data_IF_009465947303
#
_entry.id   IF_009465947303
#
_cell.length_a   1.000
_cell.length_b   1.000
_cell.length_c   1.000
_cell.angle_alpha   90.00
_cell.angle_beta   90.00
_cell.angle_gamma   90.00
#
_symmetry.space_group_name_H-M   'P 1'
#
loop_
_entity.id
_entity.type
_entity.pdbx_description
1 polymer ?
#
# COMPACT_ATOMS: atom_id res chain seq x y z
N UNK A 1 -59.04 93.79 5.91
CA UNK A 1 -58.09 92.76 4.79
C UNK A 1 -57.45 92.02 5.02
N UNK A 2 -58.30 91.05 4.35
CA UNK A 2 -58.16 89.47 4.67
C UNK A 2 -57.53 88.92 3.41
N UNK A 3 -56.50 88.37 3.32
CA UNK A 3 -55.95 87.71 2.25
C UNK A 3 -56.58 85.86 2.90
N UNK A 4 -56.96 85.16 1.77
CA UNK A 4 -56.87 83.68 2.23
C UNK A 4 -55.71 83.09 1.35
N UNK A 5 -55.34 82.04 2.44
CA UNK A 5 -54.74 81.00 1.94
C UNK A 5 -55.09 79.70 1.40
N UNK A 6 -54.55 79.51 -0.10
CA UNK A 6 -55.14 78.48 -0.45
C UNK A 6 -54.16 77.33 -0.28
N UNK A 7 -54.67 75.73 0.49
CA UNK A 7 -53.78 74.50 0.60
C UNK A 7 -54.07 73.27 -0.37
N UNK A 8 -53.06 73.64 -1.20
CA UNK A 8 -52.57 72.25 -2.21
C UNK A 8 -52.31 71.43 -1.18
N UNK A 9 -53.51 70.40 -1.51
CA UNK A 9 -52.69 69.01 -1.04
C UNK A 9 -51.52 67.68 -1.85
N UNK A 10 -50.93 67.91 -2.40
CA UNK A 10 -50.16 66.58 -2.45
C UNK A 10 -50.56 65.38 -2.44
N UNK A 11 -51.03 64.41 -2.93
CA UNK A 11 -51.13 62.87 -2.65
C UNK A 11 -49.42 62.46 -3.03
N UNK A 12 -48.98 61.53 -2.24
CA UNK A 12 -47.64 61.06 -2.43
C UNK A 12 -48.35 59.48 -2.93
N UNK A 13 -48.11 59.14 -3.85
CA UNK A 13 -48.12 57.76 -4.21
C UNK A 13 -47.43 56.92 -3.97
N UNK A 14 -47.04 56.20 -2.86
CA UNK A 14 -46.14 55.31 -2.55
C UNK A 14 -46.36 54.01 -3.05
N UNK A 15 -45.65 53.72 -4.54
CA UNK A 15 -45.07 52.32 -5.25
C UNK A 15 -44.73 51.78 -4.31
N UNK A 16 -44.97 50.47 -3.95
CA UNK A 16 -44.13 48.82 -3.31
C UNK A 16 -43.69 47.95 -3.88
N UNK A 17 -42.79 48.48 -4.43
CA UNK A 17 -41.92 47.08 -5.29
C UNK A 17 -41.82 46.11 -5.08
N UNK A 18 -42.62 45.27 -4.60
CA UNK A 18 -42.61 43.48 -3.79
C UNK A 18 -41.36 42.96 -4.99
N UNK A 19 -39.95 42.68 -4.37
CA UNK A 19 -39.16 42.14 -4.85
C UNK A 19 -39.63 40.73 -4.29
N UNK A 20 -40.13 39.98 -5.86
CA UNK A 20 -40.15 38.29 -5.85
C UNK A 20 -38.69 37.59 -5.74
N UNK A 21 -38.39 36.72 -4.59
CA UNK A 21 -37.39 36.99 -4.73
C UNK A 21 -37.18 35.47 -4.98
N UNK A 22 -36.83 34.58 -6.41
CA UNK A 22 -37.17 33.42 -7.01
C UNK A 22 -36.09 32.38 -6.57
N UNK A 23 -36.17 31.88 -5.39
CA UNK A 23 -35.24 30.92 -4.62
C UNK A 23 -35.39 29.25 -5.97
N UNK A 24 -34.39 29.39 -6.30
CA UNK A 24 -34.45 28.04 -7.31
C UNK A 24 -34.12 27.10 -6.41
N UNK A 25 -34.95 25.71 -6.62
CA UNK A 25 -34.28 24.65 -6.03
C UNK A 25 -33.35 24.41 -6.48
N UNK A 26 -32.51 24.34 -5.43
CA UNK A 26 -30.86 23.90 -5.72
C UNK A 26 -31.14 22.12 -5.69
N UNK A 27 -31.20 21.44 -7.07
CA UNK A 27 -31.45 19.91 -7.39
C UNK A 27 -29.92 19.57 -6.13
N UNK A 28 -30.34 18.07 -5.83
CA UNK A 28 -29.04 17.37 -5.11
C UNK A 28 -28.22 16.99 -6.41
N UNK A 29 -26.80 17.18 -6.27
CA UNK A 29 -25.79 16.92 -6.76
C UNK A 29 -25.98 15.24 -6.95
N UNK A 30 -26.05 14.40 -8.00
CA UNK A 30 -26.31 13.02 -8.74
C UNK A 30 -24.59 13.03 -7.84
N UNK A 31 -24.35 12.03 -6.53
CA UNK A 31 -23.25 11.67 -6.28
C UNK A 31 -23.37 10.32 -7.57
N UNK A 32 -22.22 10.89 -8.43
CA UNK A 32 -21.42 10.06 -9.41
C UNK A 32 -21.10 8.85 -8.36
N UNK A 33 -21.85 7.62 -9.09
CA UNK A 33 -21.83 6.06 -8.56
C UNK A 33 -20.35 5.77 -8.96
N UNK A 34 -19.71 5.22 -8.23
CA UNK A 34 -18.19 4.96 -8.19
C UNK A 34 -18.17 3.87 -8.95
N UNK A 35 -17.74 3.82 -9.94
CA UNK A 35 -17.12 2.56 -11.27
C UNK A 35 -17.58 1.27 -10.43
N UNK A 36 -18.18 0.41 -10.98
CA UNK A 36 -17.68 -0.92 -10.44
C UNK A 36 -16.28 -1.36 -10.12
N UNK A 37 -16.25 -1.77 -8.80
CA UNK A 37 -14.94 -2.65 -8.51
C UNK A 37 -14.72 -3.68 -9.71
N UNK A 38 -13.05 -4.02 -10.05
CA UNK A 38 -12.63 -5.01 -10.76
C UNK A 38 -12.23 -6.27 -10.10
N UNK A 39 -12.37 -7.47 -10.92
CA UNK A 39 -12.39 -8.36 -10.06
C UNK A 39 -11.31 -8.35 -8.76
N UNK A 40 -10.41 -8.64 -9.11
CA UNK A 40 -9.31 -8.25 -8.24
C UNK A 40 -9.48 -7.22 -6.85
N UNK A 41 -10.36 -6.33 -7.34
CA UNK A 41 -10.09 -5.17 -6.29
C UNK A 41 -11.16 -5.99 -5.22
N UNK A 42 -12.51 -6.77 -5.66
CA UNK A 42 -13.47 -7.46 -4.93
C UNK A 42 -12.75 -8.48 -4.25
N UNK A 43 -11.69 -8.81 -4.40
CA UNK A 43 -10.53 -9.94 -4.12
C UNK A 43 -10.59 -9.03 -2.75
N UNK A 44 -9.48 -8.29 -2.47
CA UNK A 44 -8.92 -8.01 -2.02
C UNK A 44 -9.84 -6.94 -0.93
N UNK A 45 -11.16 -6.30 -1.28
CA UNK A 45 -12.11 -5.10 -0.78
C UNK A 45 -12.74 -6.85 0.37
N UNK A 46 -13.04 -8.10 -0.21
CA UNK A 46 -13.42 -8.82 0.74
C UNK A 46 -12.83 -9.62 1.86
N UNK A 47 -12.01 -10.21 1.18
CA UNK A 47 -11.13 -11.16 1.58
C UNK A 47 -10.06 -10.89 2.50
N UNK A 48 -9.48 -9.76 2.46
CA UNK A 48 -7.77 -8.78 3.36
C UNK A 48 -8.81 -7.94 4.25
N UNK A 49 -8.30 -8.02 5.55
CA UNK A 49 -8.13 -7.37 6.67
C UNK A 49 -7.06 -6.93 7.20
N UNK A 50 -6.39 -5.64 7.54
CA UNK A 50 -5.08 -4.75 7.60
C UNK A 50 -3.96 -5.82 7.95
N UNK A 51 -3.89 -6.33 6.53
CA UNK A 51 -2.88 -7.20 5.62
C UNK A 51 -2.73 -9.08 5.95
N UNK A 52 -4.23 -9.00 6.31
CA UNK A 52 -3.93 -10.32 6.62
C UNK A 52 -5.28 -11.26 5.59
N UNK A 53 -5.26 -12.38 5.68
CA UNK A 53 -6.07 -13.27 4.31
C UNK A 53 -7.26 -14.13 4.84
N UNK A 54 -8.57 -13.86 4.57
CA UNK A 54 -9.43 -15.31 4.69
C UNK A 54 -9.10 -16.03 3.85
N UNK A 55 -7.77 -16.77 3.89
CA UNK A 55 -7.40 -17.98 2.64
C UNK A 55 -8.47 -18.89 2.63
N UNK A 56 -9.26 -19.69 3.62
CA UNK A 56 -10.21 -20.48 3.48
C UNK A 56 -11.53 -20.22 2.51
N UNK A 57 -11.88 -19.02 3.05
CA UNK A 57 -13.08 -18.52 2.16
C UNK A 57 -12.82 -18.08 0.57
N UNK A 58 -11.05 -17.29 0.43
CA UNK A 58 -11.05 -17.45 -0.73
C UNK A 58 -11.25 -18.68 -1.52
N UNK A 59 -10.31 -19.52 -0.99
CA UNK A 59 -10.28 -20.47 -1.21
C UNK A 59 -11.40 -21.15 -2.16
N UNK A 60 -12.56 -20.98 -1.23
CA UNK A 60 -13.77 -21.52 -1.68
C UNK A 60 -14.75 -20.60 -2.55
N UNK A 61 -13.99 -19.50 -2.54
CA UNK A 61 -15.26 -18.68 -3.45
C UNK A 61 -13.88 -17.59 -4.42
N UNK A 62 -12.69 -18.50 -5.05
CA UNK A 62 -12.00 -18.40 -5.84
C UNK A 62 -11.94 -17.98 -7.21
N UNK A 63 -13.56 -17.70 -7.58
CA UNK A 63 -13.50 -17.16 -9.09
C UNK A 63 -12.95 -15.97 -9.73
N UNK A 64 -12.88 -14.61 -9.08
CA UNK A 64 -12.90 -13.57 -9.24
C UNK A 64 -11.41 -13.80 -9.19
N UNK A 65 -10.47 -14.39 -8.51
CA UNK A 65 -8.65 -14.41 -8.43
C UNK A 65 -9.10 -14.97 -9.37
N UNK A 66 -9.27 -16.20 -9.83
CA UNK A 66 -9.25 -16.77 -10.81
C UNK A 66 -9.52 -15.89 -12.70
N UNK A 67 -10.02 -15.43 -12.45
CA UNK A 67 -10.50 -14.61 -13.79
C UNK A 67 -9.31 -14.02 -13.88
N UNK A 68 -8.95 -12.64 -12.65
CA UNK A 68 -8.34 -11.67 -12.76
C UNK A 68 -6.85 -12.64 -13.30
N UNK A 69 -6.83 -13.46 -12.58
CA UNK A 69 -5.20 -14.03 -12.64
C UNK A 69 -4.98 -14.43 -14.07
N UNK A 70 -5.96 -14.91 -14.67
CA UNK A 70 -6.12 -15.33 -16.17
C UNK A 70 -6.24 -14.18 -17.42
N UNK A 71 -6.23 -13.39 -16.56
CA UNK A 71 -6.55 -11.75 -17.55
C UNK A 71 -4.94 -11.17 -17.67
N UNK A 72 -4.11 -11.79 -16.93
CA UNK A 72 -2.66 -11.37 -16.92
C UNK A 72 -2.27 -11.82 -17.96
N UNK A 73 -2.69 -12.90 -18.20
CA UNK A 73 -1.53 -13.90 -19.67
C UNK A 73 -1.90 -12.64 -20.68
N UNK A 74 -2.59 -12.39 -20.97
CA UNK A 74 -3.14 -11.50 -22.31
C UNK A 74 -2.71 -9.94 -22.12
N UNK A 75 -2.40 -9.20 -21.24
CA UNK A 75 -2.30 -8.02 -20.60
C UNK A 75 -0.98 -7.64 -21.40
N UNK A 76 -1.16 -6.21 -21.78
CA UNK A 76 -0.33 -5.12 -22.93
C UNK A 76 0.13 -4.09 -21.65
N UNK A 77 1.16 -4.24 -21.45
CA UNK A 77 1.62 -3.30 -20.29
C UNK A 77 2.53 -2.65 -21.25
N UNK A 78 3.75 -2.85 -21.38
CA UNK A 78 5.22 -2.30 -21.93
C UNK A 78 5.23 -1.08 -22.59
N UNK A 79 3.88 -0.42 -23.18
CA UNK A 79 3.33 0.91 -23.64
C UNK A 79 2.37 1.41 -23.04
N UNK A 80 2.03 1.16 -21.87
CA UNK A 80 1.50 1.90 -20.77
C UNK A 80 2.30 3.32 -19.84
N UNK A 81 1.55 4.34 -19.57
CA UNK A 81 2.53 5.48 -18.66
C UNK A 81 3.37 4.47 -17.53
N UNK A 82 4.26 4.93 -16.83
CA UNK A 82 5.25 3.76 -15.82
C UNK A 82 4.42 3.42 -14.91
N UNK A 83 3.48 4.58 -14.43
CA UNK A 83 2.75 4.24 -13.25
C UNK A 83 1.70 3.48 -13.39
N UNK A 84 0.99 3.21 -14.73
CA UNK A 84 0.12 2.20 -14.92
C UNK A 84 0.89 0.85 -14.87
N UNK A 85 2.33 0.63 -15.29
CA UNK A 85 2.82 -0.15 -15.59
C UNK A 85 3.67 -0.77 -13.64
N UNK A 86 3.85 -0.12 -13.12
CA UNK A 86 4.01 -0.29 -11.52
C UNK A 86 3.01 -1.06 -10.53
N UNK A 87 1.79 -0.43 -11.22
CA UNK A 87 0.56 -0.88 -10.70
C UNK A 87 -0.07 -2.25 -11.01
N UNK A 88 0.26 -2.35 -12.48
CA UNK A 88 -0.03 -3.35 -12.69
C UNK A 88 0.69 -4.50 -12.16
N UNK A 89 2.04 -4.51 -12.21
CA UNK A 89 3.18 -5.27 -11.85
C UNK A 89 3.09 -5.43 -10.23
N UNK A 90 2.94 -4.32 -9.23
CA UNK A 90 2.27 -4.95 -8.31
C UNK A 90 1.17 -5.86 -7.95
N UNK A 91 0.00 -4.94 -8.42
CA UNK A 91 -1.49 -6.06 -8.76
C UNK A 91 -1.32 -7.44 -9.39
N UNK A 92 -0.45 -7.59 -9.97
CA UNK A 92 -0.15 -9.21 -10.52
C UNK A 92 0.46 -9.62 -9.60
N UNK A 93 1.67 -9.50 -8.97
CA UNK A 93 2.85 -10.14 -7.87
C UNK A 93 1.79 -10.68 -6.66
N UNK A 94 0.89 -9.54 -6.24
CA UNK A 94 0.05 -9.86 -4.99
C UNK A 94 -1.77 -11.15 -5.34
N UNK A 95 -1.89 -11.11 -6.77
CA UNK A 95 -2.76 -11.85 -7.22
C UNK A 95 -2.19 -13.30 -7.41
N UNK A 96 -1.02 -13.25 -8.03
CA UNK A 96 -0.30 -14.34 -8.00
C UNK A 96 0.57 -15.03 -6.71
N UNK A 97 0.74 -14.22 -5.76
CA UNK A 97 1.25 -14.88 -4.71
C UNK A 97 -0.24 -15.37 -3.71
N UNK A 98 -1.50 -14.52 -3.79
CA UNK A 98 -2.81 -15.18 -3.13
C UNK A 98 -2.91 -16.91 -3.98
N UNK A 99 -3.32 -16.74 -5.18
CA UNK A 99 -2.99 -17.70 -5.79
C UNK A 99 -2.49 -18.91 -5.63
N UNK A 100 -0.78 -18.69 -5.64
CA UNK A 100 -0.10 -19.80 -5.14
C UNK A 100 -0.35 -20.78 -3.39
N UNK A 101 -0.74 -19.05 -1.99
CA UNK A 101 -1.06 -19.92 -1.22
C UNK A 101 -2.26 -20.73 -1.35
N UNK A 102 -3.67 -20.38 -2.47
CA UNK A 102 -4.74 -20.88 -1.99
C UNK A 102 -4.55 -22.53 -2.86
N UNK A 103 -3.52 -22.14 -4.23
CA UNK A 103 -3.69 -23.54 -4.84
C UNK A 103 -2.83 -25.07 -3.65
N UNK A 104 -2.03 -24.25 -2.69
CA UNK A 104 -1.86 -25.47 -1.87
C UNK A 104 -2.11 -25.20 -0.15
N UNK A 105 -3.70 -24.40 0.01
CA UNK A 105 -3.96 -24.18 1.25
C UNK A 105 -4.79 -25.39 1.83
N UNK A 106 -4.74 -25.80 3.07
CA UNK A 106 -3.70 -25.56 3.85
C UNK A 106 -1.84 -26.50 3.63
N UNK A 107 -1.27 -25.33 3.46
CA UNK A 107 -0.01 -26.29 2.90
C UNK A 107 0.69 -27.65 3.98
N UNK A 108 0.56 -28.36 3.72
CA UNK A 108 1.26 -29.16 4.74
C UNK A 108 3.07 -29.68 5.31
N UNK A 109 3.36 -29.09 5.81
CA UNK A 109 4.79 -29.18 6.60
C UNK A 109 5.52 -29.88 5.76
N UNK A 110 6.10 -29.37 4.91
CA UNK A 110 7.35 -30.03 4.30
C UNK A 110 9.06 -29.49 4.65
N UNK A 111 9.30 -28.49 5.23
CA UNK A 111 10.41 -28.32 5.87
C UNK A 111 10.45 -27.68 7.70
N UNK A 112 11.15 -27.64 7.80
CA UNK A 112 11.73 -26.98 9.36
C UNK A 112 12.15 -25.85 10.11
N UNK A 113 12.64 -25.66 8.10
CA UNK A 113 13.29 -24.20 7.88
C UNK A 113 12.14 -22.78 8.00
N UNK A 114 11.35 -23.65 7.86
CA UNK A 114 10.10 -22.35 7.84
C UNK A 114 8.36 -23.07 8.52
N UNK A 115 7.78 -22.02 8.89
CA UNK A 115 6.90 -21.82 10.27
C UNK A 115 5.51 -22.79 9.21
N UNK A 116 4.62 -24.13 9.90
CA UNK A 116 3.71 -25.03 9.08
C UNK A 116 2.71 -23.36 8.66
N UNK A 117 2.76 -24.09 7.35
CA UNK A 117 1.04 -23.25 6.34
C UNK A 117 2.10 -22.23 5.87
N UNK A 118 3.44 -21.70 5.62
CA UNK A 118 3.96 -20.75 5.20
C UNK A 118 3.90 -21.01 3.83
N UNK A 119 3.65 -20.25 2.88
CA UNK A 119 3.99 -20.16 1.50
C UNK A 119 4.99 -20.79 1.17
N UNK A 120 6.28 -20.75 1.59
CA UNK A 120 7.58 -21.32 1.58
C UNK A 120 7.15 -23.25 1.90
N UNK A 121 6.31 -23.41 2.37
CA UNK A 121 6.35 -25.05 2.30
C UNK A 121 6.01 -25.45 0.78
N UNK A 122 5.50 -24.59 -0.10
CA UNK A 122 5.15 -25.21 -1.14
C UNK A 122 6.80 -24.90 -2.09
N UNK A 123 6.89 -26.11 -2.90
CA UNK A 123 8.49 -25.88 -2.86
C UNK A 123 8.69 -25.09 -4.54
N UNK A 124 9.16 -24.25 -4.41
CA UNK A 124 10.04 -23.67 -5.34
C UNK A 124 8.93 -22.39 -5.53
N UNK A 125 7.73 -22.10 -4.75
CA UNK A 125 6.96 -21.01 -4.74
C UNK A 125 7.29 -19.65 -5.41
N UNK A 126 8.13 -19.02 -4.90
CA UNK A 126 9.23 -17.58 -5.20
C UNK A 126 9.99 -18.18 -6.96
N UNK A 127 10.57 -19.15 -6.88
CA UNK A 127 11.79 -19.18 -8.16
C UNK A 127 11.55 -20.36 -9.03
N UNK A 128 10.67 -20.84 -9.02
CA UNK A 128 10.36 -22.12 -9.71
C UNK A 128 9.06 -22.39 -10.45
N UNK A 129 8.15 -21.88 -9.22
CA UNK A 129 6.67 -21.75 -10.18
C UNK A 129 6.38 -20.70 -10.99
N UNK A 130 6.00 -20.92 -12.39
CA UNK A 130 6.04 -19.69 -13.49
C UNK A 130 4.37 -19.44 -13.80
N UNK A 131 4.00 -18.42 -13.98
CA UNK A 131 3.10 -17.45 -14.16
C UNK A 131 3.26 -16.80 -15.54
N UNK A 132 1.53 -17.48 -16.02
CA UNK A 132 1.58 -16.09 -17.83
C UNK A 132 0.81 -15.01 -17.06
N UNK A 133 2.57 -13.90 -17.80
CA UNK A 133 2.10 -12.65 -17.10
C UNK A 133 2.69 -11.46 -18.45
N UNK A 134 1.36 -10.91 -19.02
CA UNK A 134 2.41 -10.44 -20.37
C UNK A 134 2.56 -11.00 -21.33
N UNK A 135 1.86 -11.63 -21.40
CA UNK A 135 2.85 -13.00 -22.70
C UNK A 135 4.30 -13.54 -22.08
N UNK A 136 4.34 -13.34 -21.51
CA UNK A 136 5.72 -13.94 -20.84
C UNK A 136 5.31 -14.97 -19.37
N UNK A 137 6.29 -15.92 -19.53
CA UNK A 137 6.23 -17.12 -18.12
C UNK A 137 7.65 -16.64 -17.42
N UNK A 138 6.89 -15.95 -15.84
CA UNK A 138 7.56 -15.25 -14.39
C UNK A 138 7.40 -15.82 -13.55
N UNK A 139 9.09 -16.19 -12.69
CA UNK A 139 8.00 -16.48 -11.00
C UNK A 139 7.66 -15.06 -10.15
N UNK A 140 7.34 -15.49 -9.18
CA UNK A 140 6.98 -14.28 -8.38
C UNK A 140 8.78 -13.75 -8.24
N UNK A 141 9.68 -14.59 -8.08
CA UNK A 141 11.12 -13.28 -7.78
C UNK A 141 11.53 -12.93 -9.31
N UNK A 142 11.12 -13.19 -10.21
CA UNK A 142 11.62 -12.50 -11.68
C UNK A 142 10.97 -11.51 -11.76
N UNK A 143 9.52 -11.30 -11.36
CA UNK A 143 8.74 -10.26 -11.45
C UNK A 143 8.82 -9.02 -10.08
N UNK A 144 9.67 -9.75 -8.90
CA UNK A 144 10.12 -8.65 -8.11
C UNK A 144 11.34 -7.88 -8.42
N UNK A 145 12.37 -9.03 -8.63
CA UNK A 145 14.14 -9.05 -8.66
C UNK A 145 14.23 -8.43 -10.22
N UNK A 146 13.24 -8.84 -11.26
CA UNK A 146 13.84 -8.45 -12.39
C UNK A 146 12.71 -7.17 -13.00
N UNK A 147 11.73 -7.02 -12.61
CA UNK A 147 10.49 -6.13 -13.54
C UNK A 147 10.57 -5.00 -12.43
N UNK A 148 10.58 -5.64 -11.17
CA UNK A 148 9.57 -4.08 -10.41
C UNK A 148 11.01 -3.64 -9.91
N UNK A 149 11.99 -4.19 -9.71
CA UNK A 149 13.32 -3.22 -9.63
C UNK A 149 14.39 -2.80 -10.31
N UNK A 150 13.70 -2.83 -11.74
CA UNK A 150 14.18 -1.73 -12.64
C UNK A 150 13.38 -0.26 -12.33
N UNK A 151 12.62 -0.14 -11.75
CA UNK A 151 11.74 1.14 -11.62
C UNK A 151 12.81 1.96 -10.77
N UNK A 152 13.14 1.68 -10.13
CA UNK A 152 14.05 2.32 -9.01
C UNK A 152 13.48 2.78 -8.12
N UNK A 153 12.55 2.58 -7.65
CA UNK A 153 11.94 2.67 -6.16
C UNK A 153 11.72 1.81 -5.45
N UNK A 154 12.58 1.28 -4.46
CA UNK A 154 12.83 0.47 -3.20
C UNK A 154 11.39 0.99 -1.99
N UNK A 155 10.55 1.65 -2.43
CA UNK A 155 9.36 1.27 -1.69
C UNK A 155 8.53 -0.09 -2.14
N UNK A 156 8.61 0.16 -3.50
CA UNK A 156 7.90 -0.94 -4.30
C UNK A 156 8.23 -3.37 -3.42
N UNK A 157 9.21 -2.81 -2.93
CA UNK A 157 9.67 -4.05 -2.23
C UNK A 157 8.92 -4.15 -0.56
N UNK A 158 8.40 -2.83 0.05
CA UNK A 158 7.17 -2.84 0.98
C UNK A 158 5.99 -3.15 0.18
N UNK A 159 5.62 -2.70 -0.61
CA UNK A 159 4.15 -2.78 -1.31
C UNK A 159 3.91 -3.89 -1.54
N UNK A 160 4.15 -5.05 -1.68
CA UNK A 160 4.42 -6.50 -2.13
C UNK A 160 4.23 -7.39 -0.65
N UNK A 161 2.73 -7.92 -0.71
CA UNK A 161 2.60 -8.99 0.10
C UNK A 161 3.15 -9.94 0.70
N UNK A 162 3.77 -10.78 -0.24
CA UNK A 162 4.43 -12.24 -0.29
C UNK A 162 3.53 -13.50 0.62
N UNK A 163 2.56 -13.22 0.52
CA UNK A 163 1.83 -14.19 1.43
C UNK A 163 2.36 -14.44 2.92
N UNK A 164 3.03 -13.88 3.73
CA UNK A 164 3.78 -13.63 4.64
C UNK A 164 3.50 -11.98 5.81
N UNK A 165 3.48 -12.67 7.34
CA UNK A 165 3.40 -11.25 8.15
C UNK A 165 5.03 -10.87 7.55
N UNK A 166 5.86 -10.91 7.61
CA UNK A 166 7.04 -10.21 7.36
C UNK A 166 7.39 -9.08 5.94
N UNK A 167 6.21 -9.91 5.42
CA UNK A 167 6.49 -8.90 3.36
C UNK A 167 5.36 -7.55 4.35
N UNK A 168 5.61 -7.13 3.04
CA UNK A 168 4.39 -5.86 2.89
C UNK A 168 3.05 -5.81 3.30
N UNK A 169 2.82 -5.01 3.96
CA UNK A 169 1.37 -5.26 4.32
C UNK A 169 0.30 -5.06 3.05
N UNK A 170 -0.17 -6.43 2.64
CA UNK A 170 -0.89 -6.22 2.07
C UNK A 170 -2.38 -5.95 1.66
N UNK A 171 -2.93 -4.89 0.80
CA UNK A 171 -3.56 -3.77 0.86
C UNK A 171 -4.91 -4.49 0.31
N UNK A 172 -6.24 -3.82 1.31
CA UNK A 172 -7.51 -4.25 0.78
C UNK A 172 -8.12 -3.61 -0.44
N UNK A 173 -7.30 -3.02 -1.11
CA UNK A 173 -7.83 -2.21 -2.74
C UNK A 173 -6.78 -2.00 -3.43
N UNK A 174 -6.85 -2.07 -5.09
CA UNK A 174 -5.48 -2.38 -5.63
C UNK A 174 -4.70 -1.39 -5.48
N UNK A 175 -3.76 -1.26 -6.55
CA UNK A 175 -2.72 -0.37 -7.19
C UNK A 175 -3.28 0.58 -8.22
N UNK A 176 -3.80 1.34 -8.12
CA UNK A 176 -3.79 2.47 -9.49
C UNK A 176 -3.05 3.30 -10.08
N UNK A 177 -2.68 4.15 -11.07
CA UNK A 177 -1.84 4.96 -11.68
C UNK A 177 -2.00 6.33 -11.28
N UNK A 178 -2.99 6.32 -11.30
CA UNK A 178 -3.69 7.90 -10.59
C UNK A 178 -3.44 8.30 -8.92
N UNK A 179 -3.52 7.02 -8.22
CA UNK A 179 -2.85 7.13 -6.87
C UNK A 179 -1.63 6.65 -6.64
N UNK A 180 -0.90 5.92 -7.44
CA UNK A 180 0.44 5.40 -7.11
C UNK A 180 1.41 5.84 -5.97
N UNK A 181 1.34 7.24 -6.57
CA UNK A 181 2.11 8.02 -5.26
C UNK A 181 2.24 7.96 -4.04
N UNK A 182 0.74 8.63 -3.92
CA UNK A 182 0.00 8.70 -2.37
C UNK A 182 -0.13 6.99 -1.93
N UNK A 183 -0.11 5.77 -2.78
CA UNK A 183 -0.07 4.41 -2.24
C UNK A 183 1.00 4.41 -1.62
N UNK A 184 1.92 4.52 -2.27
CA UNK A 184 3.31 4.18 -2.05
C UNK A 184 4.01 4.59 -0.94
N UNK A 185 3.92 6.24 -0.92
CA UNK A 185 3.81 7.36 0.68
C UNK A 185 3.36 6.58 1.75
N UNK A 186 2.34 5.82 1.43
CA UNK A 186 1.58 5.25 2.74
C UNK A 186 1.99 3.67 3.18
N UNK A 187 2.07 3.13 1.83
CA UNK A 187 3.45 1.81 1.98
C UNK A 187 4.28 2.57 2.91
N UNK A 188 5.31 3.35 2.55
CA UNK A 188 6.38 3.91 3.55
C UNK A 188 6.40 4.15 4.47
N UNK A 189 4.96 4.86 5.15
CA UNK A 189 4.65 5.39 6.11
C UNK A 189 3.98 3.94 7.39
N UNK A 190 3.60 3.26 6.74
CA UNK A 190 2.90 1.65 7.62
C UNK A 190 3.86 1.09 7.90
N UNK A 191 5.35 1.17 6.85
CA UNK A 191 6.67 0.54 7.35
C UNK A 191 6.67 0.67 8.79
N UNK A 192 6.95 2.10 9.23
CA UNK A 192 7.22 2.11 10.34
C UNK A 192 6.84 1.96 12.08
N UNK A 193 5.55 1.69 11.37
CA UNK A 193 4.02 1.72 12.72
C UNK A 193 3.84 -0.01 12.79
N UNK A 194 4.92 -0.60 12.15
CA UNK A 194 5.18 -2.62 12.20
C UNK A 194 6.30 -2.63 12.34
N UNK A 195 6.37 -3.21 13.42
CA UNK A 195 7.74 -4.12 14.46
C UNK A 195 8.36 -5.00 13.22
N UNK A 196 7.89 -5.52 12.07
CA UNK A 196 8.13 -6.10 10.92
C UNK A 196 9.11 -5.53 10.77
N UNK A 197 8.76 -4.49 10.23
CA UNK A 197 9.70 -3.42 9.14
C UNK A 197 10.44 -2.71 9.79
N UNK A 198 9.89 -2.24 11.11
CA UNK A 198 10.92 -1.49 12.25
C UNK A 198 10.43 -1.86 13.23
N UNK A 199 11.28 -1.67 13.94
CA UNK A 199 11.11 -1.70 15.43
C UNK A 199 12.73 -1.02 16.42
N UNK A 200 12.34 0.25 17.22
CA UNK A 200 13.28 0.98 18.14
C UNK A 200 12.66 0.07 19.39
N UNK A 201 14.16 -0.81 19.82
CA UNK A 201 14.04 -0.79 20.82
C UNK A 201 15.39 -0.29 22.14
N UNK A 202 14.62 0.27 23.11
CA UNK A 202 15.00 1.23 24.14
C UNK A 202 16.12 0.80 24.83
N UNK A 203 15.67 -0.70 25.02
CA UNK A 203 16.05 -1.61 26.22
C UNK A 203 17.85 -2.12 25.86
N UNK A 204 17.74 -2.92 24.58
CA UNK A 204 18.87 -3.31 23.75
C UNK A 204 20.04 -2.12 22.98
N UNK A 205 19.08 -1.07 22.96
CA UNK A 205 19.63 -0.10 22.32
C UNK A 205 19.42 -0.18 20.77
N UNK A 206 18.67 -0.56 20.30
CA UNK A 206 19.15 -1.51 18.59
C UNK A 206 17.73 -0.76 18.03
N UNK A 207 18.33 -0.59 16.71
CA UNK A 207 17.19 -0.21 15.45
C UNK A 207 17.11 -1.62 14.81
N UNK A 208 16.24 -2.37 15.02
CA UNK A 208 15.50 -3.61 14.70
C UNK A 208 14.94 -3.63 13.59
N UNK A 209 15.41 -3.68 11.90
CA UNK A 209 15.29 -3.65 10.18
C UNK A 209 14.57 -4.95 10.28
N UNK A 210 14.03 -4.72 8.90
CA UNK A 210 13.32 -5.98 8.20
C UNK A 210 14.57 -6.23 7.37
N UNK A 211 14.74 -7.53 7.31
CA UNK A 211 15.61 -8.25 6.10
C UNK A 211 15.25 -7.68 4.42
N UNK A 212 14.09 -7.30 4.35
CA UNK A 212 13.64 -6.41 2.79
C UNK A 212 14.79 -5.33 2.21
N UNK A 213 15.42 -4.47 3.80
CA UNK A 213 16.55 -3.72 3.91
C UNK A 213 17.77 -4.17 3.13
N UNK A 214 18.17 -5.76 3.48
CA UNK A 214 19.61 -5.82 3.28
C UNK A 214 19.44 -7.22 1.86
N UNK A 215 18.28 -7.24 1.84
CA UNK A 215 17.67 -7.79 0.46
C UNK A 215 18.01 -7.00 -0.91
N UNK A 216 17.40 -5.89 -0.74
CA UNK A 216 17.84 -4.56 -1.39
C UNK A 216 18.74 -3.54 -1.40
N UNK A 217 19.34 -3.66 -0.54
CA UNK A 217 20.45 -3.24 0.03
C UNK A 217 20.99 -1.68 -1.08
N UNK A 218 21.12 -1.88 -2.05
CA UNK A 218 21.49 -1.10 -3.30
C UNK A 218 20.55 -0.53 -3.74
N UNK A 219 19.38 -0.70 -3.80
CA UNK A 219 18.04 0.30 -3.93
C UNK A 219 17.92 1.66 -2.83
N UNK A 220 18.07 0.73 -2.01
CA UNK A 220 18.20 1.59 -0.44
C UNK A 220 19.07 2.53 -0.35
N UNK A 221 20.01 2.20 -0.67
CA UNK A 221 21.13 3.18 -0.48
C UNK A 221 21.51 4.62 -1.58
N UNK A 222 20.95 4.33 -2.96
CA UNK A 222 20.55 4.84 -4.13
C UNK A 222 19.51 5.94 -3.53
N UNK A 223 18.82 5.58 -3.74
CA UNK A 223 17.13 6.42 -2.90
C UNK A 223 17.13 6.63 -1.85
N UNK A 224 18.18 6.90 -0.59
CA UNK A 224 17.88 7.22 0.65
C UNK A 224 18.64 7.63 1.58
N UNK A 225 20.10 6.90 1.13
CA UNK A 225 21.50 7.48 2.09
C UNK A 225 21.79 8.69 1.98
N UNK A 226 21.48 9.76 1.12
CA UNK A 226 22.03 11.17 0.67
C UNK A 226 20.50 11.60 1.56
N UNK A 227 19.29 11.19 1.85
CA UNK A 227 18.33 12.15 2.71
C UNK A 227 18.76 12.00 4.07
N UNK A 228 19.99 11.00 4.49
CA UNK A 228 19.91 10.84 6.06
C UNK A 228 20.72 12.16 6.54
N UNK A 229 20.28 12.50 8.01
CA UNK A 229 20.85 13.62 8.42
C UNK A 229 22.15 13.74 8.99
N UNK A 230 23.32 14.94 8.45
CA UNK A 230 24.49 14.55 8.42
C UNK A 230 24.85 13.94 10.14
N UNK A 231 24.36 14.34 10.87
CA UNK A 231 24.28 13.09 12.11
C UNK A 231 24.49 11.76 12.28
N UNK A 232 24.76 11.62 11.11
CA UNK A 232 24.41 9.60 10.62
C UNK A 232 26.02 9.43 9.50
N UNK A 233 26.47 10.66 9.34
CA UNK A 233 27.31 10.68 8.24
C UNK A 233 28.60 9.65 8.67
N UNK A 234 28.99 9.22 9.43
CA UNK A 234 30.36 8.24 9.91
C UNK A 234 29.14 6.64 9.79
N UNK A 235 27.94 6.42 9.63
CA UNK A 235 27.33 5.34 9.89
C UNK A 235 27.35 4.68 8.19
N UNK A 236 27.06 3.59 8.22
CA UNK A 236 27.25 2.74 6.98
C UNK A 236 26.54 3.30 6.14
N UNK A 237 26.38 2.63 4.50
CA UNK A 237 25.81 3.27 3.75
C UNK A 237 24.28 3.27 4.04
N UNK A 238 24.03 1.92 4.11
CA UNK A 238 22.89 1.27 4.66
C UNK A 238 22.07 1.39 5.48
N UNK A 239 22.98 1.50 6.40
CA UNK A 239 22.05 2.57 8.02
C UNK A 239 21.94 3.87 7.59
N UNK A 240 22.21 4.53 7.14
CA UNK A 240 22.03 5.58 6.48
C UNK A 240 20.91 5.85 5.39
N UNK A 241 21.25 4.93 4.59
CA UNK A 241 19.44 4.74 3.73
C UNK A 241 18.33 4.32 4.84
N UNK A 242 18.46 3.39 5.70
CA UNK A 242 17.36 3.18 6.71
C UNK A 242 17.21 4.32 7.62
N UNK A 243 17.94 5.21 7.54
CA UNK A 243 17.58 5.85 8.81
C UNK A 243 17.01 7.42 8.17
N UNK A 244 17.56 7.73 6.48
CA UNK A 244 16.94 8.79 5.76
C UNK A 244 15.48 7.71 5.12
N UNK A 245 14.78 6.78 4.86
CA UNK A 245 13.77 6.21 4.75
C UNK A 245 12.71 6.47 6.40
N UNK A 246 13.13 5.96 7.36
CA UNK A 246 12.23 5.76 8.35
C UNK A 246 11.98 6.75 9.13
N UNK A 247 13.20 8.02 9.65
CA UNK A 247 13.63 9.01 10.42
C UNK A 247 12.05 9.96 9.93
N UNK A 248 11.93 10.30 9.13
CA UNK A 248 10.83 11.45 8.59
C UNK A 248 9.55 11.27 9.06
N UNK A 249 9.03 9.20 9.29
CA UNK A 249 7.57 9.16 9.37
C UNK A 249 7.71 9.08 11.17
N UNK A 250 8.77 8.69 11.79
CA UNK A 250 8.85 8.08 12.89
C UNK A 250 8.54 9.82 14.27
N UNK A 251 7.54 8.71 15.13
CA UNK A 251 7.52 9.76 16.12
C UNK A 251 8.54 10.44 16.95
N UNK A 252 8.08 11.80 17.76
CA UNK A 252 9.07 12.37 18.19
C UNK A 252 10.05 11.66 19.31
N UNK A 253 9.57 11.13 19.86
CA UNK A 253 9.96 10.03 21.14
C UNK A 253 11.03 8.99 20.20
N UNK A 254 10.98 8.43 19.10
CA UNK A 254 11.73 7.50 18.64
C UNK A 254 12.67 8.57 17.74
N UNK A 255 12.56 9.49 16.88
CA UNK A 255 13.74 10.42 16.57
C UNK A 255 14.51 10.99 17.52
N UNK A 256 13.66 11.09 18.90
CA UNK A 256 14.86 11.90 20.28
C UNK A 256 16.17 10.69 20.60
N UNK A 257 15.29 8.97 20.17
CA UNK A 257 16.73 8.33 20.21
C UNK A 257 17.09 8.10 19.65
N UNK A 258 17.04 7.82 17.80
CA UNK A 258 18.08 8.22 17.09
C UNK A 258 18.65 9.79 17.01
N UNK A 259 18.90 10.56 17.49
CA UNK A 259 19.14 11.75 17.41
C UNK A 259 20.68 11.37 18.70
N UNK A 260 20.57 10.73 19.86
CA UNK A 260 21.71 10.03 20.21
C UNK A 260 22.77 9.47 19.58
N UNK A 261 22.68 9.05 18.50
CA UNK A 261 23.44 8.25 17.54
C UNK A 261 24.32 7.15 18.30
N UNK A 262 23.53 6.53 19.10
CA UNK A 262 24.62 5.44 20.04
C UNK A 262 24.10 3.99 19.79
N UNK A 263 22.87 3.54 19.02
CA UNK A 263 22.18 2.79 19.06
C UNK A 263 23.04 2.03 17.51
N UNK A 264 22.49 0.79 18.03
CA UNK A 264 23.11 -0.37 16.72
C UNK A 264 22.16 -0.49 15.97
N UNK A 265 22.60 -0.64 14.36
CA UNK A 265 21.59 -1.07 13.58
C UNK A 265 21.14 -2.81 13.49
N UNK A 266 20.49 -3.86 13.84
CA UNK A 266 19.99 -5.12 13.56
C UNK A 266 19.51 -5.71 12.56
N UNK A 267 19.23 -6.48 11.74
CA UNK A 267 18.42 -7.10 11.01
C UNK A 267 17.90 -8.36 11.40
N UNK A 268 16.21 -8.10 11.95
CA UNK A 268 15.41 -9.01 12.12
C UNK A 268 15.37 -10.39 10.99
N UNK A 269 15.19 -11.48 11.51
CA UNK A 269 14.55 -12.79 10.36
C UNK A 269 13.39 -12.44 10.02
N UNK A 270 13.13 -12.94 8.76
CA UNK A 270 12.31 -12.46 8.12
C UNK A 270 11.11 -13.44 8.40
N UNK A 271 9.48 -12.96 8.74
CA UNK A 271 8.62 -14.02 9.39
C UNK A 271 7.78 -14.35 8.20
N UNK A 272 8.21 -15.22 8.03
CA UNK A 272 7.58 -16.52 6.72
C UNK A 272 6.52 -17.21 7.31
N UNK A 273 5.38 -16.64 8.48
CA UNK A 273 4.27 -17.23 8.76
C UNK A 273 3.31 -17.14 7.41
N UNK A 274 1.99 -17.41 7.19
CA UNK A 274 1.16 -17.50 6.69
C UNK A 274 0.60 -16.23 7.41
N UNK A 275 -0.06 -15.23 6.52
CA UNK A 275 -0.76 -13.82 6.60
C UNK A 275 -2.22 -14.29 6.82
N UNK A 276 -2.07 -15.80 7.65
CA UNK A 276 -3.89 -16.11 7.53
C UNK A 276 -4.54 -15.51 8.64
N UNK A 277 -5.54 -15.19 8.29
CA UNK A 277 -6.57 -14.02 9.47
C UNK A 277 -6.95 -15.30 10.27
N UNK A 278 -7.59 -16.26 9.72
CA UNK A 278 -8.24 -17.92 10.45
C UNK A 278 -7.12 -18.14 11.52
N UNK A 279 -5.98 -18.06 11.50
CA UNK A 279 -4.93 -18.94 12.20
C UNK A 279 -4.47 -17.84 13.28
N UNK A 280 -4.86 -16.74 13.54
CA UNK A 280 -4.67 -16.05 14.61
C UNK A 280 -5.64 -16.55 16.02
N UNK A 281 -6.48 -17.06 15.83
CA UNK A 281 -7.82 -17.68 17.15
C UNK A 281 -6.66 -18.62 17.73
N UNK A 282 -5.90 -19.26 17.90
CA UNK A 282 -5.53 -20.20 17.99
C UNK A 282 -3.51 -20.33 18.78
N UNK A 283 -2.99 -18.57 18.49
CA UNK A 283 -1.86 -18.81 18.88
C UNK A 283 -2.16 -18.28 21.24
#
# INVERSE_FOLDING_TARGET
MAVAMNRSRAGCCVAALALLAFVAPIAPAAQEASPPLGPFEVVLDTYVRDGYVYYRALKSDRRRLDEYVNSLAAASVDKSPMNAQIAFWLNAYDALALRTVIDHYPAPRRSTEYPAGSIRQTPGAFERLTHRVAGRMLTLDQIEQTILSKYNDPRLHFAIGRGSVGGGRLRSEIFTAELLEKQLAEVASECVTRAECIQIDNTTNTVNASSIFSWNEKAFVAAYADKADELYATRSPIERAILGFVRPKLLQTERDFLEKNTFRVAYRPFDWSLNDLTGRGDR
#
